data_IF_208091514373
#
_entry.id   IF_208091514373
#
_cell.length_a   1.000
_cell.length_b   1.000
_cell.length_c   1.000
_cell.angle_alpha   90.00
_cell.angle_beta   90.00
_cell.angle_gamma   90.00
#
_symmetry.space_group_name_H-M   'P 1'
#
loop_
_entity.id
_entity.type
_entity.pdbx_description
1 polymer ?
#
# COMPACT_ATOMS: atom_id res chain seq x y z
N UNK A 1 3.02 -19.06 6.07
CA UNK A 1 2.20 -17.75 5.50
C UNK A 1 1.50 -18.12 4.35
N UNK A 2 0.55 -17.51 3.93
CA UNK A 2 -0.60 -18.07 2.76
C UNK A 2 0.18 -16.99 1.71
N UNK A 3 0.50 -17.37 0.57
CA UNK A 3 0.64 -16.83 -1.07
C UNK A 3 -0.89 -16.26 -1.59
N UNK A 4 -1.27 -14.99 -1.58
CA UNK A 4 -2.87 -14.79 -2.20
C UNK A 4 -2.59 -13.87 -3.53
N UNK A 5 -3.36 -14.08 -4.17
CA UNK A 5 -3.82 -12.84 -5.49
C UNK A 5 -4.08 -11.85 -5.01
N UNK A 6 -3.72 -10.60 -5.51
CA UNK A 6 -4.19 -9.28 -5.00
C UNK A 6 -4.59 -8.50 -6.38
N UNK A 7 -4.08 -8.69 -7.39
CA UNK A 7 -4.41 -8.05 -8.71
C UNK A 7 -3.71 -9.01 -9.76
N UNK A 8 -4.46 -8.35 -10.85
CA UNK A 8 -3.21 -8.64 -12.27
C UNK A 8 -2.51 -7.37 -12.46
N UNK A 9 -1.24 -7.58 -13.02
CA UNK A 9 -0.16 -6.66 -13.46
C UNK A 9 -0.46 -5.27 -14.19
N UNK A 10 -1.39 -6.36 -15.45
CA UNK A 10 -2.05 -4.77 -15.93
C UNK A 10 -3.43 -4.04 -15.45
N UNK A 11 -4.10 -4.46 -14.41
CA UNK A 11 -5.07 -3.88 -13.63
C UNK A 11 -4.34 -2.75 -12.78
N UNK A 12 -3.17 -2.51 -12.57
CA UNK A 12 -2.25 -1.51 -11.73
C UNK A 12 -1.19 -0.84 -12.44
N UNK A 13 -1.62 0.19 -12.94
CA UNK A 13 -0.11 0.72 -13.54
C UNK A 13 0.80 1.69 -12.96
N UNK A 14 1.93 1.95 -13.28
CA UNK A 14 2.65 2.98 -12.49
C UNK A 14 2.19 4.13 -11.84
N UNK A 15 2.16 4.60 -10.73
CA UNK A 15 2.12 5.48 -10.11
C UNK A 15 0.42 5.34 -9.68
N UNK A 16 -0.30 4.26 -9.75
CA UNK A 16 -0.93 4.21 -9.41
C UNK A 16 -1.39 3.17 -8.11
N UNK A 17 -2.39 3.03 -7.09
CA UNK A 17 -2.81 2.22 -5.87
C UNK A 17 -3.93 1.53 -6.35
N UNK A 18 -4.22 0.44 -5.48
CA UNK A 18 -5.65 -0.19 -5.18
C UNK A 18 -5.49 -0.67 -4.23
N UNK A 19 -6.66 -1.01 -3.42
CA UNK A 19 -7.44 -1.55 -2.16
C UNK A 19 -7.71 -2.82 -2.79
N UNK A 20 -7.15 -3.63 -1.63
CA UNK A 20 -7.54 -5.18 -1.93
C UNK A 20 -7.89 -5.72 -0.49
N UNK A 21 -8.68 -6.44 -0.01
CA UNK A 21 -9.46 -6.79 0.88
C UNK A 21 -8.88 -8.60 0.94
N UNK A 22 -8.37 -8.95 2.18
CA UNK A 22 -7.22 -10.49 2.25
C UNK A 22 -7.80 -10.77 3.78
N UNK A 23 -8.33 -12.00 4.10
CA UNK A 23 -8.44 -12.54 5.33
C UNK A 23 -9.36 -11.58 6.02
N UNK A 24 -9.84 -10.21 5.92
CA UNK A 24 -10.88 -9.10 6.30
C UNK A 24 -9.42 -7.82 6.72
N UNK A 25 -8.60 -8.49 6.28
CA UNK A 25 -7.63 -7.19 6.57
C UNK A 25 -7.71 -6.06 4.84
N UNK A 26 -7.86 -4.81 4.87
CA UNK A 26 -7.47 -3.50 3.57
C UNK A 26 -6.19 -3.34 3.33
N UNK A 27 -5.27 -3.80 2.64
CA UNK A 27 -4.56 -3.76 1.97
C UNK A 27 -4.27 -2.91 1.27
N UNK A 28 -3.15 -1.48 0.51
CA UNK A 28 -3.38 -0.84 -0.38
C UNK A 28 -2.07 -1.43 -0.94
N UNK A 29 -2.40 -1.67 -2.41
CA UNK A 29 -1.18 -2.60 -3.59
C UNK A 29 -0.42 -1.43 -4.54
N UNK A 30 0.49 -0.54 -4.47
CA UNK A 30 0.81 0.40 -5.51
C UNK A 30 2.31 -0.16 -5.98
N UNK A 31 2.17 0.45 -7.29
CA UNK A 31 2.74 0.20 -8.45
C UNK A 31 3.89 1.43 -8.65
N UNK A 32 5.12 1.35 -7.98
CA UNK A 32 6.27 2.40 -8.13
C UNK A 32 7.02 2.19 -9.80
N UNK A 33 6.82 2.54 -10.80
CA UNK A 33 8.10 2.35 -11.44
C UNK A 33 8.07 0.97 -12.02
N UNK A 34 6.75 0.46 -11.77
CA UNK A 34 7.30 -1.24 -12.46
C UNK A 34 7.18 -2.32 -11.43
N UNK A 35 7.59 -2.10 -10.34
CA UNK A 35 7.74 -2.60 -8.63
C UNK A 35 6.70 -2.26 -7.71
N UNK A 36 6.29 -3.67 -7.53
CA UNK A 36 4.86 -3.39 -6.97
C UNK A 36 4.92 -3.51 -5.18
N UNK A 37 4.70 -2.95 -4.49
CA UNK A 37 4.31 -3.28 -2.55
C UNK A 37 2.94 -2.79 -2.16
N UNK A 38 3.05 -3.05 -0.90
CA UNK A 38 2.12 -3.65 -0.10
C UNK A 38 1.94 -3.28 1.01
N UNK A 39 1.71 -2.44 1.91
CA UNK A 39 0.86 -1.89 3.15
C UNK A 39 -0.30 -2.31 3.72
N UNK A 40 -0.80 -1.60 4.60
CA UNK A 40 -1.78 -1.70 5.31
C UNK A 40 -2.72 -0.33 4.78
N UNK A 41 -3.69 -0.47 4.09
CA UNK A 41 -4.31 0.18 3.70
C UNK A 41 -4.87 1.66 4.66
N UNK A 42 -4.94 1.02 5.80
CA UNK A 42 -5.49 2.25 7.05
C UNK A 42 -4.64 2.91 7.81
N UNK A 43 -4.87 4.38 7.49
CA UNK A 43 -4.03 5.20 7.99
C UNK A 43 -3.95 4.91 9.61
N UNK A 44 -2.68 4.99 10.75
CA UNK A 44 -3.09 4.38 11.79
C UNK A 44 -2.82 5.74 12.47
N UNK A 45 -3.91 7.07 11.90
CA UNK A 45 -3.77 7.71 12.48
C UNK A 45 -4.91 7.98 12.68
N UNK A 46 -5.73 8.56 11.18
CA UNK A 46 -7.37 9.13 10.98
C UNK A 46 -7.80 7.82 10.76
N UNK A 47 -7.64 6.99 9.81
CA UNK A 47 -8.10 5.02 10.02
C UNK A 47 -8.91 5.25 8.82
N UNK A 48 -8.46 6.49 7.80
CA UNK A 48 -8.74 6.66 6.29
C UNK A 48 -8.34 5.60 5.37
N UNK A 49 -8.38 5.49 4.47
CA UNK A 49 -8.26 4.35 3.39
C UNK A 49 -6.74 5.55 2.84
N UNK A 50 -5.63 4.69 2.64
CA UNK A 50 -4.55 5.22 2.03
C UNK A 50 -4.65 5.16 0.35
N UNK A 51 -5.49 4.30 -0.05
CA UNK A 51 -6.13 4.14 -1.52
C UNK A 51 -6.80 4.87 -1.89
N UNK A 52 -7.62 5.89 -1.34
CA UNK A 52 -8.12 6.99 -1.89
C UNK A 52 -7.65 8.51 -1.38
N UNK A 53 -6.14 8.49 -0.91
CA UNK A 53 -5.17 9.52 -0.62
C UNK A 53 -5.13 9.22 -2.09
N UNK A 54 -3.25 10.16 -2.29
CA UNK A 54 -2.33 10.34 -3.29
C UNK A 54 -1.16 9.87 -3.28
N UNK A 55 -0.21 9.12 -4.51
CA UNK A 55 0.78 8.27 -4.91
C UNK A 55 1.83 9.40 -5.40
N UNK A 56 3.13 9.76 -4.64
CA UNK A 56 4.01 10.62 -5.41
C UNK A 56 5.47 9.51 -5.04
N UNK A 57 5.97 8.98 -6.29
CA UNK A 57 6.61 7.88 -6.14
C UNK A 57 6.74 6.62 -5.79
N UNK A 58 7.15 6.67 -4.48
CA UNK A 58 7.33 5.94 -3.11
C UNK A 58 6.24 5.88 -2.35
N UNK A 59 5.78 7.33 -1.82
CA UNK A 59 5.26 7.87 -0.62
C UNK A 59 3.51 8.11 -0.73
N UNK A 60 2.90 7.67 0.14
CA UNK A 60 1.62 8.05 -0.12
C UNK A 60 1.19 8.60 0.98
N UNK A 61 0.22 9.80 0.50
CA UNK A 61 -0.53 11.05 1.47
C UNK A 61 -1.84 10.61 1.69
N UNK A 62 -2.24 10.31 3.20
CA UNK A 62 -3.44 10.57 3.25
C UNK A 62 -4.37 11.42 3.09
N UNK A 63 -5.29 11.25 2.56
CA UNK A 63 -6.15 12.46 2.00
C UNK A 63 -6.63 13.30 3.50
N UNK A 64 -6.60 13.11 4.29
CA UNK A 64 -7.49 13.22 5.79
C UNK A 64 -6.47 14.10 5.87
N UNK A 65 -5.65 13.75 6.88
CA UNK A 65 -4.74 14.78 7.96
C UNK A 65 -3.60 15.15 6.74
N UNK A 66 -2.91 14.17 5.88
CA UNK A 66 -1.84 14.66 5.64
C UNK A 66 -0.56 13.73 5.84
N UNK A 67 -0.73 12.88 6.43
CA UNK A 67 0.65 11.75 7.07
C UNK A 67 0.86 11.18 5.99
N UNK A 68 2.40 11.20 5.65
CA UNK A 68 3.20 10.78 4.51
C UNK A 68 3.55 9.28 5.22
N UNK A 69 3.35 8.05 4.12
CA UNK A 69 4.43 7.25 4.33
C UNK A 69 5.19 6.36 3.00
N UNK A 70 6.24 5.45 3.78
CA UNK A 70 6.62 5.27 2.57
C UNK A 70 6.21 3.91 2.51
N UNK A 71 5.64 3.28 0.87
CA UNK A 71 4.92 2.37 0.63
C UNK A 71 5.81 0.58 0.76
N UNK A 72 7.32 1.11 0.29
CA UNK A 72 7.98 0.10 0.03
C UNK A 72 8.89 -0.41 1.94
N UNK A 73 8.08 0.42 2.43
CA UNK A 73 8.78 0.16 4.25
C UNK A 73 7.28 -0.04 4.77
N UNK A 74 6.75 0.80 4.57
CA UNK A 74 5.28 1.11 5.53
C UNK A 74 5.87 1.98 6.67
N UNK A 75 6.71 2.84 6.71
CA UNK A 75 7.30 3.51 7.47
C UNK A 75 6.98 4.81 7.49
N UNK A 76 6.61 5.39 8.22
CA UNK A 76 6.40 6.89 8.81
C UNK A 76 7.36 7.81 7.73
N UNK A 77 6.84 8.32 6.81
CA UNK A 77 8.09 9.73 6.15
C UNK A 77 7.60 10.84 6.89
N UNK A 78 6.17 11.40 7.17
CA UNK A 78 6.48 12.70 7.60
C UNK A 78 4.66 12.98 7.89
N UNK A 79 4.68 13.41 9.64
CA UNK A 79 3.57 14.09 9.84
C UNK A 79 4.14 14.65 11.38
N UNK A 80 2.72 15.95 11.58
CA UNK A 80 3.41 16.63 12.76
C UNK A 80 3.86 16.27 14.09
N UNK A 81 3.01 15.05 14.51
CA UNK A 81 2.71 14.10 15.48
C UNK A 81 3.38 12.38 15.30
N UNK A 82 3.90 12.10 16.08
CA UNK A 82 4.26 10.59 16.39
C UNK A 82 2.99 9.46 16.19
N UNK A 83 2.79 8.90 14.89
CA UNK A 83 1.88 7.76 14.95
C UNK A 83 2.93 6.16 14.48
N UNK A 84 1.74 5.62 14.51
CA UNK A 84 2.39 4.05 14.43
C UNK A 84 2.67 4.29 12.43
N UNK A 85 3.82 3.28 12.16
CA UNK A 85 4.10 3.18 11.08
C UNK A 85 3.44 2.16 10.52
N UNK A 86 2.78 1.93 9.07
CA UNK A 86 2.00 0.83 8.44
C UNK A 86 2.60 -0.56 8.46
N UNK A 87 2.21 -1.52 8.21
CA UNK A 87 2.66 -2.83 8.19
C UNK A 87 2.96 -3.43 6.78
N UNK A 88 3.96 -3.60 6.38
CA UNK A 88 4.11 -4.12 4.76
C UNK A 88 4.03 -4.85 4.98
N UNK A 89 3.61 -5.25 3.63
CA UNK A 89 3.47 -6.83 2.99
C UNK A 89 4.91 -7.35 1.74
N UNK A 90 5.19 -8.94 1.82
CA UNK A 90 5.83 -8.90 0.77
C UNK A 90 4.91 -9.79 -0.30
N UNK A 91 5.46 -8.76 -1.63
CA UNK A 91 4.98 -9.01 -2.93
C UNK A 91 5.75 -9.97 -3.84
N UNK A 92 5.35 -10.82 -4.42
CA UNK A 92 5.73 -11.30 -5.78
C UNK A 92 5.16 -11.62 -6.77
N UNK A 93 5.87 -11.42 -8.04
CA UNK A 93 4.89 -11.78 -9.23
C UNK A 93 5.82 -12.94 -10.15
N UNK A 94 4.21 -13.44 -10.45
CA UNK A 94 4.47 -15.29 -10.82
C UNK A 94 3.25 -14.48 -12.54
N UNK A 95 4.04 -15.03 -13.59
CA UNK A 95 3.37 -14.40 -14.90
C UNK A 95 2.60 -12.86 -14.89
N UNK A 96 1.72 -12.93 -14.47
CA UNK A 96 0.76 -11.25 -14.47
C UNK A 96 0.01 -11.40 -13.37
N UNK A 97 0.01 -12.07 -12.44
CA UNK A 97 -0.22 -11.97 -11.19
C UNK A 97 0.80 -11.34 -9.93
N UNK A 98 0.02 -10.77 -9.42
CA UNK A 98 0.84 -9.76 -7.93
C UNK A 98 0.27 -10.54 -7.06
N UNK A 99 0.62 -11.18 -6.03
CA UNK A 99 0.77 -11.81 -4.67
C UNK A 99 1.16 -11.62 -3.61
N UNK A 100 0.80 -11.10 -2.39
CA UNK A 100 0.47 -10.70 -1.37
C UNK A 100 1.31 -12.02 -0.36
N UNK A 101 2.01 -11.90 0.37
CA UNK A 101 2.42 -12.84 1.69
C UNK A 101 1.38 -12.36 2.90
N UNK A 102 0.44 -13.14 3.32
CA UNK A 102 -0.12 -12.97 4.29
C UNK A 102 0.06 -13.79 5.68
#
# INVERSE_FOLDING_TARGET
MAKIIACKTNELESGNMKKVTIDGREIVVANVGGNYFACDDTCTHSGASLAEGTIDGSTITCGWHGAQFDCTTGKLSQFPAKINDLKSYNVSIESEDVFIEV
#
